data_IF_025416401512
#
_entry.id   IF_025416401512
#
_cell.length_a   1.000
_cell.length_b   1.000
_cell.length_c   1.000
_cell.angle_alpha   90.00
_cell.angle_beta   90.00
_cell.angle_gamma   90.00
#
_symmetry.space_group_name_H-M   'P 1'
#
loop_
_entity.id
_entity.type
_entity.pdbx_description
1 polymer ?
#
# COMPACT_ATOMS: atom_id res chain seq x y z
N UNK A 1 -32.18 -33.01 40.74
CA UNK A 1 -32.19 -34.16 39.45
C UNK A 1 -33.56 -33.86 38.30
N UNK A 2 -33.26 -32.72 37.50
CA UNK A 2 -32.56 -32.34 36.11
C UNK A 2 -32.91 -31.02 35.96
N UNK A 3 -31.88 -29.78 36.09
CA UNK A 3 -31.03 -29.46 34.68
C UNK A 3 -32.14 -28.59 34.07
N UNK A 4 -31.46 -27.43 34.00
CA UNK A 4 -31.99 -26.03 33.32
C UNK A 4 -31.29 -26.10 31.80
N UNK A 5 -31.91 -26.63 30.87
CA UNK A 5 -32.22 -26.30 29.11
C UNK A 5 -32.89 -24.95 29.23
N UNK A 6 -32.23 -23.94 27.97
CA UNK A 6 -31.06 -24.18 27.07
C UNK A 6 -30.97 -22.56 27.00
N UNK A 7 -29.38 -21.92 26.63
CA UNK A 7 -29.78 -20.63 26.46
C UNK A 7 -29.64 -21.05 24.69
N UNK A 8 -30.52 -20.27 23.88
CA UNK A 8 -30.18 -21.10 22.01
C UNK A 8 -29.22 -19.71 21.78
N UNK A 9 -27.91 -20.43 22.12
CA UNK A 9 -26.84 -19.26 21.37
C UNK A 9 -27.94 -18.83 19.99
N UNK A 10 -27.78 -17.63 19.39
CA UNK A 10 -28.00 -17.38 18.01
C UNK A 10 -26.81 -17.75 17.53
N UNK A 11 -27.19 -18.28 16.13
CA UNK A 11 -25.50 -19.10 15.62
C UNK A 11 -25.83 -18.49 14.66
N UNK A 12 -25.05 -16.80 14.55
CA UNK A 12 -24.93 -16.15 13.20
C UNK A 12 -24.24 -16.65 12.36
N UNK A 13 -24.88 -17.07 10.90
CA UNK A 13 -24.51 -17.57 9.93
C UNK A 13 -23.22 -16.73 9.81
N UNK A 14 -22.18 -17.49 9.80
CA UNK A 14 -20.68 -17.27 9.19
C UNK A 14 -20.73 -16.51 8.41
N UNK A 15 -21.83 -16.47 7.47
CA UNK A 15 -21.58 -15.60 6.22
C UNK A 15 -21.76 -14.20 5.76
N UNK A 16 -21.97 -13.80 7.37
CA UNK A 16 -22.30 -12.35 6.90
C UNK A 16 -21.08 -11.22 7.46
N UNK A 17 -20.16 -11.96 7.36
CA UNK A 17 -18.35 -11.22 7.89
C UNK A 17 -17.54 -10.58 6.35
N UNK A 18 -18.07 -10.89 5.31
CA UNK A 18 -17.24 -10.20 4.43
C UNK A 18 -18.22 -8.63 4.22
N UNK A 19 -17.75 -7.86 5.40
CA UNK A 19 -18.20 -6.99 4.95
C UNK A 19 -17.21 -5.87 4.21
N UNK A 20 -17.62 -5.14 2.95
CA UNK A 20 -16.65 -4.42 2.25
C UNK A 20 -15.36 -3.96 2.91
N UNK A 21 -14.46 -4.47 2.74
CA UNK A 21 -12.99 -3.93 3.17
C UNK A 21 -12.58 -2.53 2.60
N UNK A 22 -13.61 -1.61 2.32
CA UNK A 22 -13.68 -0.34 1.63
C UNK A 22 -12.76 0.50 2.65
N UNK A 23 -11.00 0.62 1.92
CA UNK A 23 -10.23 1.23 2.48
C UNK A 23 -9.60 2.34 1.93
N UNK A 24 -9.96 3.45 2.33
CA UNK A 24 -9.23 5.20 2.22
C UNK A 24 -7.80 5.09 1.71
N UNK A 25 -7.01 5.33 0.82
CA UNK A 25 -6.10 5.68 0.79
C UNK A 25 -5.64 7.34 0.61
N UNK A 26 -5.46 7.99 1.62
CA UNK A 26 -5.19 10.01 1.15
C UNK A 26 -3.91 9.62 0.50
N UNK A 27 -3.88 10.57 -0.48
CA UNK A 27 -1.92 11.04 -1.49
C UNK A 27 -2.21 12.03 -1.03
N UNK A 28 -0.74 12.74 -0.65
CA UNK A 28 -0.38 13.62 -0.55
C UNK A 28 1.26 14.03 -1.41
N UNK A 29 1.04 15.21 -2.33
CA UNK A 29 2.36 15.49 -3.15
C UNK A 29 3.35 15.61 -1.81
N UNK A 30 4.92 15.14 -2.54
CA UNK A 30 5.83 15.66 -2.02
C UNK A 30 7.03 16.80 -2.93
N UNK A 31 7.54 17.65 -2.02
CA UNK A 31 8.17 18.00 -3.06
C UNK A 31 8.94 17.60 -4.41
N UNK A 32 9.40 16.04 -4.47
CA UNK A 32 9.63 15.89 -5.03
C UNK A 32 8.53 15.24 -6.30
N UNK A 33 8.19 15.69 -7.42
CA UNK A 33 7.71 15.21 -8.17
C UNK A 33 7.98 14.10 -8.68
N UNK A 34 8.52 13.38 -8.66
CA UNK A 34 8.52 11.68 -8.64
C UNK A 34 8.24 10.62 -7.55
N UNK A 35 7.84 11.30 -6.54
CA UNK A 35 7.79 10.98 -5.02
C UNK A 35 6.50 11.55 -4.90
N UNK A 36 5.26 10.39 -4.77
CA UNK A 36 4.17 10.74 -3.32
C UNK A 36 4.05 9.89 -2.55
N UNK A 37 3.42 10.68 -1.71
CA UNK A 37 3.47 9.99 -0.28
C UNK A 37 2.06 9.74 0.03
N UNK A 38 1.36 8.44 0.59
CA UNK A 38 0.32 7.61 0.44
C UNK A 38 -0.31 7.18 1.97
N UNK A 39 -1.17 7.73 2.97
CA UNK A 39 -1.80 7.69 4.28
C UNK A 39 -2.74 6.49 3.83
N UNK A 40 -2.74 5.00 4.04
CA UNK A 40 -3.98 4.42 4.12
C UNK A 40 -4.67 4.40 5.39
N UNK A 41 -4.45 5.44 6.11
CA UNK A 41 -5.46 5.40 7.56
C UNK A 41 -5.42 3.87 8.53
N UNK A 42 -4.24 3.56 8.03
CA UNK A 42 -4.20 2.72 9.59
C UNK A 42 -2.32 2.59 9.50
N UNK A 43 -1.86 2.07 10.42
CA UNK A 43 -0.48 1.52 10.99
C UNK A 43 0.06 0.60 10.02
N UNK A 44 1.40 1.15 9.48
CA UNK A 44 1.96 0.24 8.26
C UNK A 44 3.28 -0.36 8.64
N UNK A 45 4.30 0.16 9.46
CA UNK A 45 4.83 -0.13 10.76
C UNK A 45 4.36 -0.17 11.87
N UNK A 46 3.54 0.70 12.18
CA UNK A 46 3.63 0.97 14.15
C UNK A 46 4.70 2.02 14.32
N UNK A 47 6.20 1.65 14.43
CA UNK A 47 7.00 2.48 14.69
C UNK A 47 8.29 1.97 14.02
N UNK A 48 9.20 3.32 13.80
CA UNK A 48 9.97 3.58 12.93
C UNK A 48 9.99 3.83 11.59
N UNK A 49 11.10 3.34 10.78
CA UNK A 49 11.05 3.70 9.45
C UNK A 49 11.93 2.40 8.84
N UNK A 50 11.71 2.24 7.45
CA UNK A 50 11.88 1.19 6.16
C UNK A 50 11.98 1.78 5.36
N UNK A 51 13.53 2.51 5.21
CA UNK A 51 13.93 2.37 3.44
C UNK A 51 14.29 1.42 2.57
N UNK A 52 13.18 0.82 1.31
CA UNK A 52 14.16 0.13 0.52
C UNK A 52 14.15 0.41 -1.37
N UNK A 53 15.40 0.15 -1.13
CA UNK A 53 16.24 0.84 -2.84
C UNK A 53 15.82 0.31 -3.69
N UNK A 54 16.25 -1.31 -3.78
CA UNK A 54 15.68 -2.41 -4.13
C UNK A 54 14.70 -3.76 -3.81
N UNK A 55 14.58 -4.28 -4.81
CA UNK A 55 14.11 -5.70 -4.64
C UNK A 55 14.53 -6.45 -3.58
N UNK A 56 15.88 -6.20 -3.71
CA UNK A 56 16.83 -7.48 -2.85
C UNK A 56 16.60 -7.16 -1.44
N UNK A 57 16.28 -5.69 -0.59
CA UNK A 57 16.28 -5.51 0.61
C UNK A 57 14.90 -5.85 1.23
N UNK A 58 14.21 -6.27 0.12
CA UNK A 58 12.28 -6.09 0.31
C UNK A 58 12.01 -7.53 1.55
N UNK A 59 12.88 -8.21 2.26
CA UNK A 59 12.77 -9.46 2.46
C UNK A 59 11.97 -9.18 3.75
N UNK A 60 12.18 -7.74 4.46
CA UNK A 60 11.87 -7.34 5.44
C UNK A 60 9.96 -7.02 5.79
N UNK A 61 9.37 -7.05 4.46
CA UNK A 61 8.23 -6.37 4.42
C UNK A 61 7.59 -6.83 2.98
N UNK A 62 6.68 -7.72 3.17
CA UNK A 62 5.75 -8.38 2.20
C UNK A 62 5.43 -7.40 1.05
N UNK A 63 4.81 -6.55 1.89
CA UNK A 63 4.02 -4.62 1.36
C UNK A 63 5.05 -4.63 0.57
N UNK A 64 6.75 -3.96 0.85
CA UNK A 64 7.66 -3.11 -0.12
C UNK A 64 8.04 -4.41 -1.27
N UNK A 65 8.05 -5.70 -1.11
CA UNK A 65 7.73 -6.37 -2.41
C UNK A 65 6.59 -6.53 -3.16
N UNK A 66 6.27 -6.01 -2.73
CA UNK A 66 4.59 -6.18 -3.86
C UNK A 66 4.21 -4.79 -4.60
N UNK A 67 4.57 -3.69 -3.84
CA UNK A 67 5.32 -2.27 -4.35
C UNK A 67 5.92 -2.57 -5.76
N UNK A 68 7.21 -2.76 -5.49
CA UNK A 68 8.02 -3.16 -6.22
C UNK A 68 7.64 -4.09 -7.40
N UNK A 69 6.70 -4.67 -7.56
CA UNK A 69 6.30 -5.66 -8.58
C UNK A 69 5.70 -4.73 -9.41
N UNK A 70 5.17 -3.43 -8.80
CA UNK A 70 4.77 -2.36 -9.88
C UNK A 70 5.63 -1.52 -10.75
N UNK A 71 5.49 -1.51 -12.16
CA UNK A 71 6.20 -0.89 -12.95
C UNK A 71 6.42 0.57 -12.88
N UNK A 72 7.95 0.69 -13.05
CA UNK A 72 8.40 2.08 -12.39
C UNK A 72 8.79 2.83 -11.52
N UNK A 73 8.45 1.95 -10.15
CA UNK A 73 8.86 1.84 -9.11
C UNK A 73 10.31 1.70 -8.52
N UNK A 74 11.00 3.08 -8.28
CA UNK A 74 12.08 2.76 -8.02
C UNK A 74 12.55 2.46 -6.31
N UNK A 75 11.84 3.35 -5.64
CA UNK A 75 12.35 3.32 -4.33
C UNK A 75 10.80 3.59 -3.02
N UNK A 76 10.50 2.62 -2.44
CA UNK A 76 10.15 2.75 -1.19
C UNK A 76 10.81 2.79 -0.10
N UNK A 77 9.60 3.93 0.50
CA UNK A 77 9.85 4.07 2.03
C UNK A 77 8.88 4.08 3.09
N UNK A 78 8.43 3.30 4.00
CA UNK A 78 7.82 2.93 5.12
C UNK A 78 8.01 3.72 6.11
N UNK A 79 7.37 4.46 6.77
CA UNK A 79 7.08 5.20 7.88
C UNK A 79 5.62 4.36 8.81
N UNK A 80 5.64 4.97 10.10
CA UNK A 80 4.98 4.55 11.21
C UNK A 80 3.23 4.46 10.64
N UNK A 81 2.55 5.47 9.60
CA UNK A 81 1.24 5.48 9.27
C UNK A 81 1.32 5.80 7.86
N UNK A 82 2.40 6.05 7.39
CA UNK A 82 2.73 6.64 5.82
C UNK A 82 3.51 5.41 4.82
N UNK A 83 3.25 5.51 3.13
CA UNK A 83 4.14 4.87 2.56
C UNK A 83 4.64 6.17 1.42
N UNK A 84 6.06 6.04 1.20
CA UNK A 84 6.51 7.12 0.47
C UNK A 84 7.20 6.18 -1.18
N UNK A 85 5.81 6.45 -2.38
CA UNK A 85 6.26 5.80 -3.32
C UNK A 85 7.27 6.67 -4.39
N UNK A 86 8.54 6.13 -5.02
CA UNK A 86 9.35 6.88 -5.85
C UNK A 86 9.33 6.61 -7.21
N UNK A 87 9.26 7.18 -8.07
CA UNK A 87 9.10 6.47 -9.03
C UNK A 87 10.13 6.90 -10.20
N UNK A 88 10.79 6.02 -11.07
CA UNK A 88 11.84 6.31 -12.33
C UNK A 88 11.73 7.39 -12.91
N UNK A 89 12.45 8.08 -13.09
CA UNK A 89 12.44 9.49 -13.86
C UNK A 89 11.71 9.37 -15.64
N UNK A 90 10.94 9.40 -15.99
CA UNK A 90 10.33 9.45 -17.55
C UNK A 90 10.87 10.56 -17.99
N UNK A 91 11.65 10.93 -18.22
CA UNK A 91 12.01 12.16 -19.38
C UNK A 91 11.20 11.91 -20.74
N UNK A 92 9.94 12.75 -20.47
CA UNK A 92 9.45 12.29 -21.91
C UNK A 92 9.83 13.60 -23.06
N UNK A 93 11.08 13.38 -23.35
CA UNK A 93 11.55 13.73 -24.53
C UNK A 93 10.91 12.77 -25.73
N UNK A 94 9.68 13.09 -25.78
CA UNK A 94 9.07 13.11 -27.68
C UNK A 94 10.28 13.44 -28.19
N UNK A 95 10.53 12.29 -29.58
CA UNK A 95 11.15 12.88 -30.28
C UNK A 95 10.20 13.46 -31.35
N UNK A 96 9.90 14.72 -30.82
CA UNK A 96 8.97 15.52 -32.06
C UNK A 96 9.59 15.73 -33.23
N UNK A 97 8.64 14.64 -34.30
CA UNK A 97 9.08 14.84 -35.84
C UNK A 97 9.48 16.21 -36.23
N UNK A 98 11.03 17.04 -36.02
CA UNK A 98 10.90 18.20 -37.03
C UNK A 98 11.56 17.39 -38.65
N UNK A 99 10.69 16.74 -39.13
CA UNK A 99 10.99 16.77 -40.45
C UNK A 99 10.73 18.10 -40.94
N UNK A 100 11.63 18.92 -41.06
CA UNK A 100 12.04 19.93 -41.45
C UNK A 100 13.11 19.65 -42.85
N UNK A 101 12.17 20.14 -43.95
CA UNK A 101 12.03 20.23 -45.55
C UNK A 101 13.44 20.51 -46.31
#
# INVERSE_FOLDING_TARGET
>A
MFCLRSVTRLSLPRFAMRALRSMFIQVQDTPNPNSMKYFPGKDVLGSGTMDFSSITQTGSSQLARQLFCIDGVERVFLGPDFITITKVFHCSHHPFLLTHH
#
